data_IF_847625460250
#
_entry.id   IF_847625460250
#
_cell.length_a   1.000
_cell.length_b   1.000
_cell.length_c   1.000
_cell.angle_alpha   90.00
_cell.angle_beta   90.00
_cell.angle_gamma   90.00
#
_symmetry.space_group_name_H-M   'P 1'
#
loop_
_entity.id
_entity.type
_entity.pdbx_description
1 polymer ?
#
# COMPACT_ATOMS: atom_id res chain seq x y z
N UNK A 1 -29.92 23.89 6.02
CA UNK A 1 -28.88 24.07 7.16
C UNK A 1 -27.93 24.19 6.97
N UNK A 2 -26.74 24.99 7.29
CA UNK A 2 -25.73 25.82 6.68
C UNK A 2 -24.83 25.25 8.09
N UNK A 3 -23.90 24.18 7.43
CA UNK A 3 -22.67 23.67 8.95
C UNK A 3 -21.91 24.72 9.16
N UNK A 4 -22.45 24.52 9.79
CA UNK A 4 -21.50 26.18 10.65
C UNK A 4 -20.02 25.80 10.88
N UNK A 5 -19.24 24.94 10.10
CA UNK A 5 -17.87 24.80 10.19
C UNK A 5 -17.07 25.61 10.18
N UNK A 6 -16.54 26.55 10.81
CA UNK A 6 -15.94 27.92 10.51
C UNK A 6 -15.79 28.62 11.92
N UNK A 7 -15.61 28.05 12.96
CA UNK A 7 -14.96 28.76 14.16
C UNK A 7 -14.13 28.45 14.58
N UNK A 8 -13.18 27.35 14.47
CA UNK A 8 -11.93 27.07 15.30
C UNK A 8 -10.67 27.47 14.23
N UNK A 9 -10.85 27.34 13.07
CA UNK A 9 -9.72 27.73 11.96
C UNK A 9 -9.54 29.07 11.85
N UNK A 10 -10.59 30.30 12.23
CA UNK A 10 -10.61 31.28 11.66
C UNK A 10 -9.56 32.21 12.85
N UNK A 11 -9.75 31.32 14.05
CA UNK A 11 -8.64 32.23 15.30
C UNK A 11 -7.20 31.76 15.63
N UNK A 12 -6.80 30.50 14.65
CA UNK A 12 -5.24 29.53 14.48
C UNK A 12 -4.55 31.05 13.01
N UNK A 13 -5.45 31.38 12.51
CA UNK A 13 -4.62 32.46 11.45
C UNK A 13 -4.92 34.12 11.54
N UNK A 14 -5.88 34.31 12.91
CA UNK A 14 -5.67 35.52 13.42
C UNK A 14 -5.13 36.47 13.20
N UNK A 15 -3.99 36.44 13.87
CA UNK A 15 -2.29 37.00 13.55
C UNK A 15 -1.99 36.96 12.70
N UNK A 16 -2.47 36.42 11.65
CA UNK A 16 -1.42 36.63 10.42
C UNK A 16 -1.97 37.32 9.27
N UNK A 17 -0.79 38.05 8.21
CA UNK A 17 -1.65 39.11 7.63
C UNK A 17 -2.33 38.62 6.48
N UNK A 18 -3.20 38.97 5.69
CA UNK A 18 -3.82 37.99 5.02
C UNK A 18 -3.19 37.64 3.90
N UNK A 19 -2.52 38.23 2.87
CA UNK A 19 -1.31 37.49 1.92
C UNK A 19 -0.92 35.71 2.16
N UNK A 20 0.06 36.20 3.44
CA UNK A 20 0.41 34.78 4.02
C UNK A 20 -0.88 33.55 4.38
N UNK A 21 -1.95 33.91 5.07
CA UNK A 21 -3.10 33.29 5.43
C UNK A 21 -3.33 32.80 3.57
N UNK A 22 -3.32 33.69 2.72
CA UNK A 22 -3.79 32.97 1.08
C UNK A 22 -3.00 32.06 1.07
N UNK A 23 -1.59 32.31 1.19
CA UNK A 23 -0.35 31.51 0.99
C UNK A 23 -0.41 30.08 1.33
N UNK A 24 -0.63 30.18 2.97
CA UNK A 24 -0.65 28.97 3.66
C UNK A 24 -1.97 27.95 3.20
N UNK A 25 -3.60 28.66 3.24
CA UNK A 25 -4.26 28.01 2.52
C UNK A 25 -4.33 27.15 1.63
N UNK A 26 -3.41 27.75 0.40
CA UNK A 26 -2.94 27.35 -0.75
C UNK A 26 -1.99 25.86 -0.91
N UNK A 27 -1.48 26.79 0.20
CA UNK A 27 -0.23 25.12 0.42
C UNK A 27 -0.72 23.77 1.49
N UNK A 28 -1.83 24.07 2.12
CA UNK A 28 -2.59 23.32 2.70
C UNK A 28 -3.07 22.27 2.06
N UNK A 29 -3.17 20.54 2.37
CA UNK A 29 -3.59 19.53 1.56
C UNK A 29 -3.38 19.18 0.35
N UNK A 30 -2.13 19.74 -0.47
CA UNK A 30 -1.72 19.44 -1.78
C UNK A 30 -1.48 18.15 -1.97
N UNK A 31 -0.92 17.22 -0.85
CA UNK A 31 -0.31 15.80 -0.85
C UNK A 31 -1.31 15.06 -2.06
N UNK A 32 -2.76 15.13 -1.38
CA UNK A 32 -3.38 13.99 -2.67
C UNK A 32 -3.18 14.89 -4.47
N UNK A 33 -3.55 15.97 -4.17
CA UNK A 33 -3.00 16.48 -6.13
C UNK A 33 -2.14 16.37 -6.38
N UNK A 34 -0.60 16.48 -5.82
CA UNK A 34 0.95 16.06 -6.54
C UNK A 34 0.75 14.78 -6.18
N UNK A 35 0.63 13.69 -5.10
CA UNK A 35 0.77 12.59 -4.91
C UNK A 35 -0.46 11.35 -5.45
N UNK A 36 -1.01 11.95 -6.82
CA UNK A 36 -2.50 10.95 -7.00
C UNK A 36 -2.17 9.54 -6.77
N UNK A 37 -2.55 8.56 -5.99
CA UNK A 37 -2.35 7.67 -6.12
C UNK A 37 -2.44 6.81 -7.52
N UNK A 38 -1.76 5.71 -7.76
CA UNK A 38 -1.77 5.07 -9.04
C UNK A 38 -3.48 4.39 -9.03
N UNK A 39 -4.08 4.53 -10.19
CA UNK A 39 -5.29 3.62 -10.51
C UNK A 39 -5.03 2.04 -9.86
N UNK A 40 -5.67 1.43 -9.37
CA UNK A 40 -5.52 0.32 -9.58
C UNK A 40 -5.31 -0.40 -10.83
N UNK A 41 -4.37 -1.58 -10.50
CA UNK A 41 -4.07 -2.48 -11.37
C UNK A 41 -5.18 -2.86 -12.54
N UNK A 42 -4.85 -3.30 -13.63
CA UNK A 42 -5.41 -4.18 -14.17
C UNK A 42 -6.16 -5.15 -13.13
N UNK A 43 -7.51 -6.15 -13.19
CA UNK A 43 -7.02 -7.38 -12.22
C UNK A 43 -7.19 -7.07 -11.35
N UNK A 44 -6.68 -6.57 -10.30
CA UNK A 44 -6.61 -6.27 -8.66
C UNK A 44 -7.56 -6.82 -7.87
N UNK A 45 -9.06 -6.25 -8.63
CA UNK A 45 -10.17 -6.87 -7.72
C UNK A 45 -11.13 -8.00 -8.27
N UNK A 46 -10.03 -8.66 -8.87
CA UNK A 46 -10.68 -9.87 -9.74
C UNK A 46 -10.79 -11.03 -8.25
N UNK A 47 -12.09 -11.15 -7.95
CA UNK A 47 -12.35 -12.39 -7.13
C UNK A 47 -12.15 -13.74 -7.95
N UNK A 48 -11.01 -14.22 -7.66
CA UNK A 48 -11.35 -15.81 -8.38
C UNK A 48 -9.46 -16.24 -8.89
N UNK A 49 -9.55 -17.22 -9.03
CA UNK A 49 -8.18 -17.57 -9.60
C UNK A 49 -7.98 -17.09 -11.04
N UNK A 50 -7.42 -16.92 -12.02
CA UNK A 50 -7.72 -16.49 -13.60
C UNK A 50 -6.99 -18.37 -13.82
N UNK A 51 -8.02 -18.30 -15.35
CA UNK A 51 -7.84 -19.64 -15.94
C UNK A 51 -5.76 -19.82 -16.19
N UNK A 52 -5.63 -21.08 -16.91
CA UNK A 52 -4.49 -21.17 -16.84
C UNK A 52 -3.87 -20.65 -18.34
N UNK A 53 -5.04 -20.07 -19.33
CA UNK A 53 -5.28 -19.71 -20.40
C UNK A 53 -4.88 -18.23 -19.95
N UNK A 54 -5.86 -17.57 -19.37
CA UNK A 54 -5.67 -16.04 -18.79
C UNK A 54 -4.19 -15.74 -18.26
N UNK A 55 -3.78 -16.86 -17.26
CA UNK A 55 -2.59 -16.44 -16.45
C UNK A 55 -1.43 -16.56 -17.91
N UNK A 56 -1.54 -17.34 -18.63
CA UNK A 56 -0.57 -17.28 -20.13
C UNK A 56 -0.44 -16.23 -20.83
N UNK A 57 -1.75 -15.62 -21.14
CA UNK A 57 -1.88 -14.34 -22.26
C UNK A 57 -1.49 -13.19 -21.21
N UNK A 58 -1.60 -13.24 -19.69
CA UNK A 58 -0.78 -12.29 -18.79
C UNK A 58 0.38 -12.16 -18.81
N UNK A 59 1.02 -13.39 -19.09
CA UNK A 59 2.34 -13.48 -19.06
C UNK A 59 2.80 -14.04 -17.53
N UNK A 60 1.90 -14.69 -17.29
CA UNK A 60 2.31 -15.10 -15.54
C UNK A 60 3.42 -16.15 -15.49
N UNK A 61 2.50 -17.28 -16.84
CA UNK A 61 3.50 -18.23 -16.54
C UNK A 61 3.99 -18.23 -18.40
N UNK A 62 5.17 -18.82 -18.47
CA UNK A 62 5.74 -19.56 -19.84
C UNK A 62 6.38 -20.40 -19.89
N UNK A 63 6.01 -20.37 -21.21
CA UNK A 63 6.08 -21.91 -21.95
C UNK A 63 7.45 -21.92 -21.97
N UNK A 64 8.21 -22.83 -21.02
CA UNK A 64 9.62 -22.82 -21.55
C UNK A 64 9.30 -24.19 -21.64
N UNK A 65 10.19 -25.06 -22.58
CA UNK A 65 10.45 -26.25 -22.95
C UNK A 65 11.19 -27.20 -22.16
N UNK A 66 12.15 -26.16 -21.05
CA UNK A 66 12.52 -26.92 -20.04
C UNK A 66 12.23 -26.96 -18.83
N UNK A 67 11.18 -27.27 -18.40
CA UNK A 67 10.29 -26.89 -17.28
C UNK A 67 11.03 -28.31 -16.28
N UNK A 68 11.88 -27.52 -15.10
CA UNK A 68 12.35 -28.68 -14.41
C UNK A 68 11.39 -28.71 -13.29
N UNK A 69 11.36 -30.53 -13.15
CA UNK A 69 10.88 -30.89 -12.44
C UNK A 69 10.60 -30.58 -11.01
N UNK A 70 9.57 -29.69 -10.58
CA UNK A 70 9.43 -28.70 -10.22
C UNK A 70 9.42 -30.02 -8.17
N UNK A 71 10.42 -29.95 -7.48
CA UNK A 71 10.44 -31.23 -6.69
C UNK A 71 9.47 -30.50 -5.27
N UNK A 72 8.41 -31.63 -6.02
CA UNK A 72 7.42 -31.77 -4.37
C UNK A 72 7.62 -32.39 -3.76
N UNK A 73 8.45 -31.72 -2.30
CA UNK A 73 8.94 -32.23 -0.82
C UNK A 73 8.00 -33.27 -0.59
N UNK A 74 8.84 -34.71 -0.58
CA UNK A 74 7.88 -35.71 -0.26
C UNK A 74 7.93 -35.81 1.79
N UNK A 75 8.52 -34.89 2.27
CA UNK A 75 8.88 -35.23 3.77
C UNK A 75 8.96 -33.44 4.42
N UNK A 76 8.03 -34.09 5.58
CA UNK A 76 7.68 -32.82 6.44
C UNK A 76 8.78 -32.15 7.09
N UNK A 77 9.24 -30.76 6.68
CA UNK A 77 9.61 -30.28 7.14
C UNK A 77 10.25 -29.94 8.79
N UNK A 78 11.37 -30.68 9.35
CA UNK A 78 11.47 -30.44 10.40
C UNK A 78 12.19 -29.18 11.07
N UNK A 79 11.33 -28.44 11.57
CA UNK A 79 11.39 -27.30 11.90
C UNK A 79 12.08 -27.27 13.58
N UNK A 80 13.25 -27.18 13.66
CA UNK A 80 14.27 -27.18 15.01
C UNK A 80 14.42 -25.99 15.16
N UNK A 81 13.38 -25.61 16.08
CA UNK A 81 13.46 -23.82 16.64
C UNK A 81 14.55 -24.02 17.95
N UNK A 82 15.71 -22.70 17.91
CA UNK A 82 16.72 -22.86 18.94
C UNK A 82 15.86 -22.39 20.12
N UNK A 83 16.01 -22.88 21.16
CA UNK A 83 15.63 -22.07 22.29
C UNK A 83 16.42 -20.51 22.15
N UNK A 84 15.60 -19.47 22.62
CA UNK A 84 16.48 -17.96 23.13
C UNK A 84 17.29 -18.70 24.39
N UNK A 85 18.58 -17.65 23.61
CA UNK A 85 19.43 -17.65 25.20
C UNK A 85 18.49 -16.23 25.92
N UNK A 86 18.40 -16.89 27.33
CA UNK A 86 17.68 -15.67 27.98
C UNK A 86 19.21 -14.82 28.42
N UNK A 87 18.43 -13.58 27.99
CA UNK A 87 20.05 -12.72 28.58
C UNK A 87 19.20 -12.51 29.89
N UNK A 88 20.32 -13.07 31.04
CA UNK A 88 20.23 -12.44 32.21
C UNK A 88 20.14 -11.21 32.65
N UNK A 89 19.46 -10.11 32.24
CA UNK A 89 19.93 -8.90 32.86
C UNK A 89 20.92 -8.87 34.06
N UNK A 90 21.89 -8.12 34.50
CA UNK A 90 22.49 -8.26 35.55
C UNK A 90 22.64 -7.15 36.36
#
# INVERSE_FOLDING_TARGET
>A
MVLKVGSVWFQYYADLPEEQKQKKLSMCSRHRFLYVPPCTPENFWEVGFPSTQTCIEKGYIKEDDNQQARSRRRQPLNVLFSPKRNQQAS
#
